data_IF_297655141797
#
_entry.id   IF_297655141797
#
_cell.length_a   1.000
_cell.length_b   1.000
_cell.length_c   1.000
_cell.angle_alpha   90.00
_cell.angle_beta   90.00
_cell.angle_gamma   90.00
#
_symmetry.space_group_name_H-M   'P 1'
#
loop_
_entity.id
_entity.type
_entity.pdbx_description
1 polymer ?
#
# COMPACT_ATOMS: atom_id res chain seq x y z
N UNK A 1 17.62 14.14 17.13
CA UNK A 1 16.07 14.09 16.15
C UNK A 1 15.39 13.26 16.42
N UNK A 2 13.99 13.59 17.30
CA UNK A 2 12.89 12.56 17.34
C UNK A 2 12.34 12.23 15.48
N UNK A 3 12.59 10.90 15.10
CA UNK A 3 11.98 10.92 13.92
C UNK A 3 10.60 10.65 14.24
N UNK A 4 10.04 11.67 13.72
CA UNK A 4 8.08 12.35 13.85
C UNK A 4 7.75 11.57 12.23
N UNK A 5 8.35 10.67 11.47
CA UNK A 5 7.56 10.45 10.53
C UNK A 5 7.05 9.05 10.22
N UNK A 6 6.38 8.42 9.76
CA UNK A 6 5.48 7.55 8.87
C UNK A 6 4.83 7.26 7.80
N UNK A 7 5.25 6.12 6.79
CA UNK A 7 4.85 5.89 5.74
C UNK A 7 3.19 5.04 5.65
N UNK A 8 2.62 5.63 5.56
CA UNK A 8 1.12 4.99 5.01
C UNK A 8 0.70 4.97 3.68
N UNK A 9 0.17 3.73 3.12
CA UNK A 9 -0.50 3.42 2.25
C UNK A 9 -1.09 2.37 1.99
N UNK A 10 -0.82 1.79 0.82
CA UNK A 10 -1.74 0.79 0.08
C UNK A 10 -0.65 0.05 -0.62
N UNK A 11 -0.90 -1.21 -0.88
CA UNK A 11 -0.04 -2.36 -1.51
C UNK A 11 -1.10 -2.19 -2.96
N UNK A 12 -0.21 -1.92 -4.06
CA UNK A 12 -0.71 -2.11 -5.24
C UNK A 12 -0.40 -3.15 -6.01
N UNK A 13 -1.42 -4.13 -7.03
CA UNK A 13 -1.15 -5.20 -7.52
C UNK A 13 -2.27 -5.05 -8.89
N UNK A 14 -1.15 -5.03 -9.90
CA UNK A 14 -1.34 -5.57 -11.25
C UNK A 14 -0.57 -6.73 -12.34
N UNK A 15 -1.19 -7.07 -13.44
CA UNK A 15 -0.74 -8.02 -14.21
C UNK A 15 0.63 -7.35 -14.71
N UNK A 16 1.63 -8.78 -14.34
CA UNK A 16 3.18 -8.38 -14.49
C UNK A 16 3.53 -7.66 -15.84
N UNK A 17 2.66 -7.52 -17.08
CA UNK A 17 2.84 -7.07 -18.12
C UNK A 17 2.61 -5.70 -18.09
N UNK A 18 2.08 -4.94 -17.51
CA UNK A 18 1.92 -3.53 -16.94
C UNK A 18 3.62 -3.30 -16.50
N UNK A 19 4.33 -3.51 -15.42
CA UNK A 19 5.09 -3.32 -15.09
C UNK A 19 6.68 -4.05 -15.52
N UNK A 20 6.23 -5.02 -16.26
CA UNK A 20 7.63 -6.12 -16.82
C UNK A 20 9.19 -4.88 -17.44
N UNK A 21 8.24 -3.74 -18.33
CA UNK A 21 9.34 -3.03 -19.01
C UNK A 21 10.08 -1.92 -17.88
N UNK A 22 9.50 -2.09 -16.90
CA UNK A 22 10.45 -1.51 -15.59
C UNK A 22 11.66 -2.34 -14.73
N UNK A 23 10.67 -3.45 -14.41
CA UNK A 23 11.08 -4.50 -13.54
C UNK A 23 12.00 -5.77 -14.15
N UNK A 24 11.92 -6.13 -15.50
CA UNK A 24 13.07 -6.82 -16.16
C UNK A 24 14.39 -6.52 -15.97
N UNK A 25 14.76 -4.71 -16.60
CA UNK A 25 15.79 -4.15 -16.66
C UNK A 25 16.07 -3.40 -15.43
N UNK A 26 15.36 -3.10 -14.61
CA UNK A 26 15.63 -2.59 -12.75
C UNK A 26 15.54 -3.68 -12.08
N UNK A 27 16.54 -4.08 -10.83
CA UNK A 27 16.77 -4.70 -9.76
C UNK A 27 15.39 -4.42 -8.94
N UNK A 28 15.19 -2.96 -8.71
CA UNK A 28 14.39 -2.48 -7.93
C UNK A 28 13.51 -1.55 -8.89
N UNK A 29 12.54 -1.16 -9.24
CA UNK A 29 11.91 0.09 -10.33
C UNK A 29 11.34 1.27 -9.32
N UNK A 30 12.17 2.04 -8.40
CA UNK A 30 11.50 3.07 -7.72
C UNK A 30 10.79 4.49 -8.20
N UNK A 31 9.80 4.45 -8.09
CA UNK A 31 8.73 5.66 -8.36
C UNK A 31 8.41 6.68 -7.04
N UNK A 32 8.82 7.93 -7.57
CA UNK A 32 8.62 8.70 -6.68
C UNK A 32 7.56 10.00 -7.46
N UNK A 33 6.93 10.57 -6.48
CA UNK A 33 5.94 11.93 -7.16
C UNK A 33 5.96 12.91 -5.94
N UNK A 34 5.54 14.31 -6.02
CA UNK A 34 5.27 14.93 -4.81
C UNK A 34 4.31 15.34 -5.29
N UNK A 35 2.51 14.74 -5.05
CA UNK A 35 1.37 15.34 -5.08
C UNK A 35 0.96 16.61 -4.91
N UNK A 36 0.35 16.73 -5.86
CA UNK A 36 0.09 18.23 -6.54
C UNK A 36 -0.84 18.90 -5.33
N UNK A 37 -1.99 18.16 -4.65
CA UNK A 37 -2.93 18.62 -3.53
C UNK A 37 -2.08 19.13 -2.59
N UNK A 38 -1.42 18.03 -2.16
CA UNK A 38 -0.76 18.30 -0.31
C UNK A 38 0.69 17.75 -0.64
N UNK A 39 1.13 18.33 -1.79
CA UNK A 39 3.13 18.45 -1.92
C UNK A 39 3.73 17.34 -0.62
N UNK A 40 2.65 16.16 -0.87
CA UNK A 40 2.82 14.63 0.12
C UNK A 40 4.16 13.55 -0.97
N UNK A 41 5.16 13.80 -0.45
CA UNK A 41 5.92 12.48 -0.60
C UNK A 41 5.34 11.29 -1.00
N UNK A 42 4.49 10.45 -2.27
CA UNK A 42 4.33 9.50 -2.46
C UNK A 42 5.66 8.65 -3.26
N UNK A 43 5.70 7.48 -2.67
CA UNK A 43 6.61 6.24 -3.31
C UNK A 43 6.19 4.58 -3.93
N UNK A 44 6.86 3.78 -4.21
CA UNK A 44 6.99 3.25 -4.55
C UNK A 44 8.08 2.74 -4.06
N UNK A 45 7.51 1.42 -3.70
CA UNK A 45 8.27 0.33 -2.01
C UNK A 45 8.15 -1.16 -2.70
N UNK A 46 9.25 -1.90 -2.33
CA UNK A 46 9.13 -3.21 -2.12
C UNK A 46 8.37 -4.06 -3.43
N UNK A 47 8.66 -3.12 -4.72
CA UNK A 47 8.34 -4.28 -6.14
C UNK A 47 8.58 -5.48 -6.37
N UNK A 48 7.81 -6.38 -6.38
CA UNK A 48 7.67 -8.20 -6.55
C UNK A 48 7.06 -8.58 -7.77
N UNK A 49 7.96 -8.71 -8.87
CA UNK A 49 7.71 -9.11 -10.06
C UNK A 49 7.45 -10.58 -10.22
N UNK A 50 5.87 -11.24 -10.07
CA UNK A 50 5.77 -12.56 -9.86
C UNK A 50 5.17 -12.79 -8.54
N UNK A 51 5.14 -11.80 -7.84
CA UNK A 51 5.16 -12.06 -6.24
C UNK A 51 3.75 -12.34 -5.88
N UNK A 52 3.56 -12.22 -4.72
CA UNK A 52 2.05 -12.68 -3.87
C UNK A 52 1.73 -11.08 -3.13
N UNK A 53 0.76 -11.01 -2.78
CA UNK A 53 0.43 -9.85 -1.95
C UNK A 53 0.18 -10.60 -0.29
N UNK A 54 0.78 -10.82 0.25
CA UNK A 54 0.70 -11.12 2.00
C UNK A 54 0.13 -10.31 2.84
N UNK A 55 -0.03 -11.10 3.98
CA UNK A 55 -0.13 -10.47 5.24
C UNK A 55 0.29 -10.48 6.54
N UNK A 56 0.58 -9.60 6.95
CA UNK A 56 1.83 -9.51 7.98
C UNK A 56 0.92 -8.99 9.26
N UNK A 57 1.57 -9.75 10.93
CA UNK A 57 0.89 -9.55 12.12
C UNK A 57 1.74 -8.23 12.68
N UNK A 58 1.34 -7.18 13.39
CA UNK A 58 2.38 -6.26 14.42
C UNK A 58 2.08 -6.87 15.50
N UNK A 59 3.08 -6.53 16.53
CA UNK A 59 2.14 -6.74 17.67
C UNK A 59 0.96 -6.00 18.37
N UNK A 60 0.22 -6.60 18.84
CA UNK A 60 -1.17 -6.47 19.37
C UNK A 60 -1.98 -7.06 18.07
N UNK A 61 -1.99 -8.13 17.40
CA UNK A 61 -2.69 -8.72 16.24
C UNK A 61 -3.18 -7.86 15.77
N UNK A 62 -2.19 -6.69 15.07
CA UNK A 62 -2.85 -5.73 14.09
C UNK A 62 -2.17 -6.19 12.72
N UNK A 63 -3.34 -6.37 11.66
CA UNK A 63 -2.99 -7.27 10.20
C UNK A 63 -2.48 -5.69 10.04
N UNK A 64 -1.55 -6.08 8.81
CA UNK A 64 -1.22 -5.02 7.53
C UNK A 64 -0.81 -5.92 6.36
N UNK A 65 -0.84 -5.14 5.28
CA UNK A 65 -0.47 -5.79 3.48
C UNK A 65 0.99 -5.63 3.82
N UNK A 66 1.77 -6.75 3.58
CA UNK A 66 3.31 -6.40 2.78
C UNK A 66 2.83 -7.43 1.58
N UNK A 67 3.85 -7.57 0.92
CA UNK A 67 4.55 -8.41 -0.31
C UNK A 67 5.62 -9.18 -0.08
N UNK A 68 5.59 -10.51 -1.10
CA UNK A 68 6.18 -11.16 -1.31
C UNK A 68 6.90 -11.71 -2.38
N UNK A 69 7.79 -12.17 -2.75
CA UNK A 69 8.51 -12.58 -4.13
C UNK A 69 9.30 -13.98 -3.74
N UNK A 70 9.01 -15.50 -4.79
CA UNK A 70 9.69 -16.51 -4.48
C UNK A 70 10.73 -16.06 -5.59
N UNK A 71 12.17 -16.79 -5.08
CA UNK A 71 13.25 -17.13 -6.11
C UNK A 71 12.78 -18.03 -7.28
N UNK A 72 11.90 -19.18 -6.88
CA UNK A 72 11.21 -20.47 -7.75
C UNK A 72 10.86 -19.83 -8.32
N UNK A 73 10.48 -19.84 -10.24
CA UNK A 73 10.08 -19.31 -10.77
C UNK A 73 8.72 -19.69 -11.15
N UNK A 74 8.34 -21.65 -10.21
CA UNK A 74 7.47 -22.26 -10.37
C UNK A 74 5.99 -21.90 -9.58
N UNK A 75 6.94 -20.83 -8.66
CA UNK A 75 5.64 -20.21 -7.43
C UNK A 75 5.36 -19.11 -7.99
N UNK A 76 5.44 -18.52 -8.86
CA UNK A 76 5.84 -17.11 -9.44
C UNK A 76 4.37 -17.06 -10.00
N UNK A 77 3.28 -15.65 -9.58
CA UNK A 77 2.14 -15.16 -10.00
C UNK A 77 2.31 -14.43 -11.19
N UNK A 78 0.72 -14.40 -12.16
CA UNK A 78 0.88 -13.41 -13.44
C UNK A 78 0.68 -11.81 -12.90
N UNK A 79 1.33 -11.56 -11.65
CA UNK A 79 0.98 -10.34 -11.10
C UNK A 79 1.85 -9.52 -10.35
N UNK A 80 2.49 -8.50 -10.58
CA UNK A 80 3.05 -7.64 -10.32
C UNK A 80 2.78 -6.71 -8.57
N UNK A 81 3.30 -6.87 -7.49
CA UNK A 81 2.75 -5.88 -6.49
C UNK A 81 3.73 -5.10 -5.76
N UNK A 82 3.35 -4.09 -5.39
CA UNK A 82 4.41 -2.98 -4.89
C UNK A 82 3.51 -2.05 -3.72
N UNK A 83 4.09 -1.41 -2.63
CA UNK A 83 3.20 -0.57 -1.94
C UNK A 83 3.80 0.88 -2.46
N UNK A 84 2.69 1.58 -2.00
CA UNK A 84 2.49 3.20 -2.36
C UNK A 84 2.35 3.86 -1.39
N UNK A 85 3.81 4.29 -0.91
CA UNK A 85 3.56 5.00 0.37
C UNK A 85 3.46 6.64 0.41
N UNK A 86 2.71 6.87 1.29
CA UNK A 86 2.83 8.24 1.48
C UNK A 86 3.59 9.08 2.41
N UNK A 87 4.74 9.74 2.50
CA UNK A 87 5.60 10.10 3.71
C UNK A 87 4.60 11.07 4.41
N UNK A 88 4.37 10.84 5.47
CA UNK A 88 3.77 11.83 6.52
C UNK A 88 4.93 11.93 7.93
N UNK A 89 4.72 13.38 7.65
CA UNK A 89 5.54 14.14 8.88
C UNK A 89 4.89 15.06 9.79
N UNK A 90 5.07 14.98 11.03
CA UNK A 90 3.96 15.42 12.24
C UNK A 90 4.73 16.66 12.48
N UNK A 91 4.28 17.57 13.00
CA UNK A 91 4.85 18.54 14.06
C UNK A 91 4.08 18.50 15.54
N UNK A 92 4.86 19.27 16.17
CA UNK A 92 5.10 19.40 17.90
C UNK A 92 3.02 19.85 17.95
N UNK A 93 2.08 19.69 18.66
CA UNK A 93 2.96 18.71 20.08
C UNK A 93 2.71 17.03 19.85
N UNK A 94 2.32 16.46 18.61
CA UNK A 94 2.04 15.44 18.35
C UNK A 94 3.74 14.63 18.01
N UNK A 95 3.67 13.56 18.14
CA UNK A 95 5.18 12.90 18.41
C UNK A 95 4.80 11.57 18.12
N UNK A 96 3.73 10.73 18.16
CA UNK A 96 3.64 9.29 18.09
C UNK A 96 3.64 8.83 16.91
N UNK A 97 4.50 9.06 15.70
CA UNK A 97 4.15 8.62 14.63
C UNK A 97 3.78 6.94 14.21
N UNK A 98 4.04 6.41 15.29
CA UNK A 98 4.06 4.81 15.18
C UNK A 98 2.69 4.14 15.61
N UNK A 99 2.60 5.15 16.60
CA UNK A 99 0.58 4.64 17.30
C UNK A 99 0.15 5.14 16.14
N UNK A 100 -0.21 6.49 15.47
CA UNK A 100 -0.87 6.91 14.33
C UNK A 100 -1.09 6.12 13.11
N UNK A 101 0.02 5.48 12.74
CA UNK A 101 0.35 4.49 11.39
C UNK A 101 -0.41 2.95 12.26
N UNK A 102 -0.61 2.59 13.56
CA UNK A 102 -1.26 1.56 13.99
C UNK A 102 -2.15 1.71 14.57
N UNK A 103 -2.84 2.91 14.44
CA UNK A 103 -4.63 3.35 14.33
C UNK A 103 -5.15 3.40 13.35
N UNK A 104 -4.92 3.76 12.17
CA UNK A 104 -5.22 3.31 11.02
C UNK A 104 -5.37 2.11 10.66
N UNK A 105 -4.07 1.27 10.89
CA UNK A 105 -4.30 0.29 10.42
C UNK A 105 -5.59 -0.99 11.42
N UNK A 106 -5.34 -0.35 12.51
CA UNK A 106 -6.38 -0.81 13.25
C UNK A 106 -7.97 -0.58 12.99
N UNK A 107 -7.97 0.70 12.14
CA UNK A 107 -9.58 1.19 11.65
C UNK A 107 -9.71 0.21 10.51
N UNK A 108 -8.56 -0.25 9.35
CA UNK A 108 -8.95 -1.42 9.10
C UNK A 108 -9.43 -2.68 9.00
N UNK A 109 -8.52 -3.35 10.36
CA UNK A 109 -9.18 -4.43 10.30
C UNK A 109 -10.27 -4.49 11.39
N UNK A 110 -10.96 -3.22 11.57
CA UNK A 110 -11.82 -3.32 12.48
C UNK A 110 -12.99 -3.56 11.19
N UNK A 111 -13.10 -3.18 10.22
CA UNK A 111 -14.14 -3.36 8.96
C UNK A 111 -13.91 -4.24 8.27
N UNK A 112 -12.42 -4.95 8.43
CA UNK A 112 -12.89 -6.19 7.92
C UNK A 112 -12.13 -8.08 8.64
N UNK A 113 -13.11 -7.68 10.03
CA UNK A 113 -13.54 -8.64 10.98
C UNK A 113 -11.73 -9.20 11.65
N UNK A 114 -10.85 -8.24 11.04
CA UNK A 114 -9.13 -8.34 11.90
C UNK A 114 -8.45 -8.75 10.77
N UNK A 115 -8.38 -8.37 9.21
CA UNK A 115 -7.80 -8.95 8.00
C UNK A 115 -7.21 -7.84 7.38
N UNK A 116 -6.70 -7.91 6.44
CA UNK A 116 -6.33 -6.73 5.03
C UNK A 116 -7.60 -6.39 4.01
N UNK A 117 -7.99 -5.49 4.12
CA UNK A 117 -8.80 -4.81 2.69
C UNK A 117 -8.50 -4.96 1.41
N UNK A 118 -9.50 -5.08 0.61
CA UNK A 118 -9.25 -4.86 -0.75
C UNK A 118 -10.47 -4.15 -1.37
N UNK A 119 -10.01 -3.26 -2.70
CA UNK A 119 -10.80 -2.45 -3.38
C UNK A 119 -10.08 -2.23 -4.62
N UNK A 120 -10.79 -2.60 -5.88
CA UNK A 120 -10.94 -1.86 -7.06
C UNK A 120 -10.84 -0.53 -7.03
N UNK A 121 -9.55 0.22 -8.26
CA UNK A 121 -9.16 1.48 -7.97
C UNK A 121 -10.59 1.87 -8.88
N UNK A 122 -10.88 1.41 -9.59
CA UNK A 122 -12.29 1.79 -10.59
C UNK A 122 -13.44 2.04 -9.69
N UNK A 123 -13.65 1.05 -8.36
CA UNK A 123 -14.81 1.29 -7.38
C UNK A 123 -14.35 2.55 -6.85
N UNK A 124 -13.26 2.88 -6.17
CA UNK A 124 -12.21 3.83 -5.35
C UNK A 124 -13.07 4.68 -5.47
N UNK A 125 -12.37 4.91 -7.31
CA UNK A 125 -12.72 6.70 -8.24
C UNK A 125 -13.46 6.90 -8.25
N UNK A 126 -15.14 5.81 -8.02
CA UNK A 126 -16.50 6.01 -8.61
C UNK A 126 -17.07 6.44 -6.83
N UNK A 127 -16.18 6.69 -5.83
CA UNK A 127 -16.81 6.73 -4.39
C UNK A 127 -17.81 5.57 -4.19
N UNK A 128 -17.42 4.42 -4.38
CA UNK A 128 -18.59 3.18 -3.72
C UNK A 128 -17.32 2.28 -3.53
N UNK A 129 -17.74 1.25 -2.28
CA UNK A 129 -16.82 -0.21 -2.08
C UNK A 129 -17.15 -1.12 -3.21
N UNK A 130 -15.90 -1.74 -3.06
CA UNK A 130 -15.78 -3.09 -3.99
C UNK A 130 -16.68 -4.23 -3.00
N UNK A 131 -17.79 -5.12 -3.66
CA UNK A 131 -18.10 -6.40 -3.12
C UNK A 131 -17.21 -7.53 -4.05
N UNK A 132 -17.44 -8.57 -3.51
CA UNK A 132 -17.24 -10.33 -4.05
C UNK A 132 -17.85 -10.33 -5.36
N UNK A 133 -19.05 -9.55 -5.83
CA UNK A 133 -19.14 -9.62 -7.35
C UNK A 133 -18.43 -8.61 -8.22
N UNK A 134 -18.46 -7.08 -7.68
CA UNK A 134 -17.29 -6.56 -8.29
C UNK A 134 -15.45 -7.14 -8.45
N UNK A 135 -15.33 -7.84 -7.31
CA UNK A 135 -13.96 -8.15 -7.52
C UNK A 135 -14.21 -8.99 -8.14
N UNK A 136 -14.86 -9.88 -8.26
CA UNK A 136 -14.72 -11.54 -9.15
C UNK A 136 -15.25 -11.07 -10.63
N UNK A 137 -15.25 -9.33 -11.45
CA UNK A 137 -15.57 -9.10 -12.29
C UNK A 137 -14.17 -8.24 -13.02
N UNK A 138 -13.26 -8.48 -11.61
CA UNK A 138 -12.12 -7.88 -11.90
C UNK A 138 -11.20 -8.95 -12.96
N UNK A 139 -10.58 -7.95 -14.02
CA UNK A 139 -9.37 -8.99 -15.04
C UNK A 139 -8.08 -9.17 -14.24
N UNK A 140 -7.75 -8.07 -12.89
CA UNK A 140 -6.56 -8.59 -12.12
C UNK A 140 -7.36 -9.81 -10.62
N UNK A 141 -6.52 -10.61 -10.79
CA UNK A 141 -7.09 -11.58 -9.65
C UNK A 141 -6.20 -11.46 -8.54
N UNK A 142 -7.09 -11.14 -7.14
CA UNK A 142 -5.80 -11.39 -6.26
C UNK A 142 -5.37 -12.28 -6.06
N UNK A 143 -3.93 -12.11 -5.76
CA UNK A 143 -3.28 -13.25 -4.86
C UNK A 143 -3.44 -13.66 -3.42
N UNK A 144 -4.02 -11.88 -2.90
CA UNK A 144 -4.35 -12.81 -1.51
C UNK A 144 -5.42 -12.75 -1.26
N UNK A 145 -5.90 -14.38 -0.71
CA UNK A 145 -7.45 -14.46 -1.61
C UNK A 145 -8.33 -14.42 0.19
N UNK A 146 -7.70 -14.26 1.35
CA UNK A 146 -8.22 -13.73 2.32
C UNK A 146 -8.40 -12.50 2.64
N UNK A 147 -8.32 -11.29 1.75
CA UNK A 147 -8.68 -9.75 1.68
C UNK A 147 -10.00 -9.82 1.87
N UNK A 148 -10.44 -9.07 2.40
CA UNK A 148 -11.84 -8.79 2.73
C UNK A 148 -12.21 -7.50 1.25
N UNK A 149 -13.06 -7.53 0.47
CA UNK A 149 -13.71 -6.55 -0.28
C UNK A 149 -13.86 -5.73 0.61
N UNK A 150 -13.83 -4.10 0.05
CA UNK A 150 -13.92 -3.07 0.82
C UNK A 150 -14.60 -1.27 0.32
N UNK A 151 -13.56 -0.65 1.37
CA UNK A 151 -13.85 0.81 0.81
C UNK A 151 -12.62 1.13 1.64
N UNK A 152 -11.37 1.48 0.97
CA UNK A 152 -10.23 2.42 1.69
C UNK A 152 -10.74 3.70 2.04
N UNK A 153 -11.57 4.12 1.46
CA UNK A 153 -12.08 5.85 1.75
C UNK A 153 -12.52 6.11 3.61
N UNK A 154 -12.73 4.85 3.75
CA UNK A 154 -13.00 4.81 5.16
C UNK A 154 -11.90 4.53 6.21
N UNK A 155 -11.21 4.54 5.40
CA UNK A 155 -9.60 3.75 6.45
C UNK A 155 -8.54 4.71 6.20
N UNK A 156 -8.23 5.26 4.82
CA UNK A 156 -7.54 6.29 4.86
C UNK A 156 -7.46 7.26 4.96
N UNK A 157 -6.84 8.80 5.57
CA UNK A 157 -7.12 10.02 5.09
C UNK A 157 -6.90 10.38 4.09
N UNK A 158 -8.02 11.73 3.86
CA UNK A 158 -8.42 11.50 2.99
C UNK A 158 -7.23 12.49 1.66
N UNK A 159 -6.05 13.46 2.79
CA UNK A 159 -4.52 13.47 2.02
C UNK A 159 -4.14 12.20 1.48
N UNK A 160 -4.19 11.05 2.04
CA UNK A 160 -3.30 10.01 2.11
C UNK A 160 -4.03 9.40 1.13
N UNK A 161 -5.32 9.21 0.68
CA UNK A 161 -6.17 9.11 -0.98
C UNK A 161 -5.48 9.39 -1.94
N UNK A 162 -5.76 10.84 -1.96
CA UNK A 162 -5.84 11.78 -2.86
C UNK A 162 -4.04 11.87 -2.89
N UNK A 163 -3.32 11.83 -2.66
CA UNK A 163 -1.89 11.49 -3.08
C UNK A 163 -1.64 10.32 -3.78
N UNK A 164 -1.98 9.70 -3.39
CA UNK A 164 -1.56 7.96 -4.09
C UNK A 164 -2.87 7.80 -5.63
N UNK A 165 -3.93 8.56 -5.36
CA UNK A 165 -4.45 8.48 -6.62
C UNK A 165 -3.77 9.33 -7.71
N UNK A 166 -2.96 10.78 -7.02
CA UNK A 166 -2.36 11.67 -8.10
C UNK A 166 -1.58 10.78 -8.35
N UNK A 167 -0.63 10.72 -7.61
CA UNK A 167 0.69 9.82 -7.84
C UNK A 167 0.40 8.23 -8.60
N UNK A 168 -0.60 7.90 -8.60
CA UNK A 168 -1.39 6.43 -9.83
C UNK A 168 -1.38 7.17 -11.15
N UNK A 169 -1.74 8.21 -11.15
CA UNK A 169 -2.54 9.02 -12.43
C UNK A 169 -0.93 9.28 -12.88
N UNK A 170 0.25 10.11 -12.22
CA UNK A 170 1.33 9.88 -12.78
C UNK A 170 2.22 8.54 -13.36
N UNK A 171 2.28 7.78 -12.48
CA UNK A 171 2.61 6.55 -13.07
C UNK A 171 2.37 5.99 -13.97
N UNK A 172 0.88 5.87 -14.59
CA UNK A 172 0.73 5.50 -15.58
C UNK A 172 1.22 5.98 -17.12
N UNK A 173 1.45 7.15 -16.53
CA UNK A 173 2.16 7.64 -18.40
C UNK A 173 4.11 6.91 -18.32
N UNK A 174 4.33 6.44 -16.88
CA UNK A 174 5.44 5.56 -16.81
C UNK A 174 5.20 4.15 -17.13
N UNK A 175 3.94 3.51 -16.63
CA UNK A 175 3.56 2.00 -17.31
C UNK A 175 1.98 2.30 -17.15
N UNK A 176 2.17 2.40 -18.23
CA UNK A 176 0.23 2.11 -18.95
C UNK A 176 -0.62 1.13 -18.53
N UNK A 177 -1.68 1.16 -17.79
CA UNK A 177 -2.51 0.51 -17.36
C UNK A 177 -2.44 0.29 -15.66
N UNK A 178 -1.60 0.90 -15.24
CA UNK A 178 -1.24 1.07 -13.50
C UNK A 178 -2.68 1.87 -13.28
N UNK A 179 -3.19 2.70 -13.86
CA UNK A 179 -3.98 3.71 -13.30
C UNK A 179 -6.11 2.85 -14.07
N UNK A 180 -5.75 1.70 -14.42
CA UNK A 180 -6.78 0.70 -14.57
C UNK A 180 -7.59 0.80 -13.27
N UNK A 181 -9.34 0.55 -14.21
CA UNK A 181 -9.96 0.49 -12.83
C UNK A 181 -10.20 -1.29 -12.33
N UNK A 182 -9.13 -2.02 -13.23
CA UNK A 182 -9.06 -3.25 -12.62
C UNK A 182 -7.48 -3.53 -11.63
N UNK A 183 -7.18 -2.36 -11.06
CA UNK A 183 -6.13 -2.75 -10.58
C UNK A 183 -6.45 -2.38 -8.95
N UNK A 184 -5.95 -3.37 -8.77
CA UNK A 184 -6.64 -3.75 -7.03
C UNK A 184 -5.18 -2.97 -6.08
N UNK A 185 -6.14 -2.41 -5.48
CA UNK A 185 -5.30 -1.89 -3.51
C UNK A 185 -5.77 -2.49 -2.37
N UNK A 186 -4.93 -2.60 -1.60
CA UNK A 186 -4.86 -3.83 -0.70
C UNK A 186 -4.11 -2.57 0.43
N UNK A 187 -4.99 -2.19 1.77
CA UNK A 187 -5.11 -1.61 3.27
C UNK A 187 -4.95 -2.27 4.20
N UNK A 188 -4.19 -1.89 5.27
CA UNK A 188 -3.70 -0.71 5.19
C UNK A 188 -1.92 -1.69 5.04
N UNK A 189 -1.11 -1.18 3.94
CA UNK A 189 0.40 -0.99 4.18
C UNK A 189 1.23 0.30 5.48
N UNK A 190 1.80 -0.15 6.63
CA UNK A 190 2.38 0.79 7.52
C UNK A 190 3.87 0.43 7.48
N UNK A 191 4.65 1.52 7.53
CA UNK A 191 6.01 1.34 7.53
C UNK A 191 6.88 2.60 8.29
N UNK A 192 7.33 2.10 9.30
CA UNK A 192 8.29 3.01 10.24
C UNK A 192 9.62 3.24 9.21
N UNK A 193 10.15 4.68 10.08
CA UNK A 193 11.25 4.77 9.89
C UNK A 193 12.41 4.21 11.42
N UNK A 194 13.48 4.32 11.77
CA UNK A 194 13.87 3.93 12.56
C UNK A 194 13.36 4.54 13.89
N UNK A 195 13.72 3.45 15.23
CA UNK A 195 12.98 4.19 16.59
C UNK A 195 14.01 4.71 17.22
N UNK A 196 14.42 6.14 17.95
CA UNK A 196 14.93 6.44 18.70
C UNK A 196 15.57 5.04 19.99
N UNK A 197 16.30 5.10 20.12
CA UNK A 197 17.01 4.08 21.12
C UNK A 197 17.02 4.91 22.70
N UNK A 198 16.67 4.89 23.17
CA UNK A 198 16.49 5.11 24.67
C UNK A 198 17.69 3.99 25.26
N UNK A 199 18.98 5.01 25.36
CA UNK A 199 20.00 4.43 25.75
C UNK A 199 20.43 5.44 27.34
N UNK A 200 20.03 4.52 28.32
CA UNK A 200 20.35 4.57 29.85
C UNK A 200 21.26 4.90 30.15
N UNK A 201 22.12 5.83 30.00
CA UNK A 201 23.41 6.03 30.64
C UNK A 201 23.47 5.79 32.15
N UNK A 202 23.24 4.43 32.93
CA UNK A 202 23.94 3.83 33.91
C UNK A 202 25.15 3.49 33.96
N UNK A 203 26.29 4.09 34.02
CA UNK A 203 27.81 3.86 34.17
C UNK A 203 28.36 4.82 35.61
#
# INVERSE_FOLDING_TARGET
MSNNEVDIGVRVEVPNSIMDHLTKPLYEAKLVYYADTFENKVRTFCMNPGGLVSEEHYEGGIAVVNGHSYNDASLRTENTNFAMLVSTHFTKPFGEPIRYGNYIAQLGNMLTGGGVMVQRLGDLLLGRRTDESRLAKSTTRPTLKTAVPGDLSFVLPHRHLTSIIEAMRAFDKLAPGLYSRNTLLYGVEVKFYSSKVNVNNRF
#
